data_IF_361425036231
#
_entry.id   IF_361425036231
#
_cell.length_a   1.000
_cell.length_b   1.000
_cell.length_c   1.000
_cell.angle_alpha   90.00
_cell.angle_beta   90.00
_cell.angle_gamma   90.00
#
_symmetry.space_group_name_H-M   'P 1'
#
loop_
_entity.id
_entity.type
_entity.pdbx_description
1 polymer ?
#
# COMPACT_ATOMS: atom_id res chain seq x y z
N UNK A 1 -5.79 -20.59 -20.05
CA UNK A 1 -4.86 -20.64 -18.53
C UNK A 1 -3.80 -18.87 -18.46
N UNK A 2 -3.49 -18.51 -19.21
CA UNK A 2 -2.61 -17.21 -18.81
C UNK A 2 -3.56 -15.94 -18.50
N UNK A 3 -4.72 -15.98 -19.42
CA UNK A 3 -6.35 -14.37 -18.67
C UNK A 3 -6.65 -15.07 -17.44
N UNK A 4 -6.26 -16.28 -17.06
CA UNK A 4 -7.54 -16.45 -15.62
C UNK A 4 -6.37 -16.18 -14.60
N UNK A 5 -5.03 -16.38 -15.07
CA UNK A 5 -3.44 -16.30 -13.89
C UNK A 5 -3.51 -14.98 -13.61
N UNK A 6 -3.84 -13.97 -14.83
CA UNK A 6 -3.29 -12.86 -14.76
C UNK A 6 -4.59 -12.43 -13.88
N UNK A 7 -5.23 -12.23 -14.50
CA UNK A 7 -7.31 -11.95 -13.77
C UNK A 7 -6.86 -12.14 -12.37
N UNK A 8 -6.36 -13.28 -12.00
CA UNK A 8 -6.35 -13.62 -10.52
C UNK A 8 -4.87 -12.71 -9.97
N UNK A 9 -3.93 -12.43 -10.00
CA UNK A 9 -2.89 -11.69 -9.82
C UNK A 9 -3.28 -10.19 -9.95
N UNK A 10 -4.26 -9.53 -10.53
CA UNK A 10 -4.72 -8.36 -10.80
C UNK A 10 -5.69 -8.00 -9.21
N UNK A 11 -6.24 -9.13 -9.36
CA UNK A 11 -7.25 -9.05 -8.40
C UNK A 11 -7.02 -9.17 -6.57
N UNK A 12 -5.94 -10.08 -6.50
CA UNK A 12 -4.95 -10.04 -5.87
C UNK A 12 -4.17 -8.84 -5.14
N UNK A 13 -3.86 -8.26 -5.85
CA UNK A 13 -3.06 -6.75 -6.56
C UNK A 13 -3.81 -5.54 -5.69
N UNK A 14 -4.69 -5.62 -6.73
CA UNK A 14 -6.13 -4.58 -6.17
C UNK A 14 -6.52 -5.06 -4.78
N UNK A 15 -6.95 -6.02 -3.98
CA UNK A 15 -7.55 -6.33 -3.13
C UNK A 15 -6.32 -5.91 -2.01
N UNK A 16 -4.95 -6.57 -1.94
CA UNK A 16 -4.00 -5.98 -0.93
C UNK A 16 -4.17 -4.73 -1.32
N UNK A 17 -3.90 -3.70 -2.20
CA UNK A 17 -3.99 -2.43 -1.84
C UNK A 17 -4.84 -1.57 -1.08
N UNK A 18 -6.52 -2.53 -1.08
CA UNK A 18 -7.30 -1.86 -0.48
C UNK A 18 -7.70 -2.06 0.37
N UNK A 19 -6.64 -3.60 1.53
CA UNK A 19 -6.43 -3.40 2.24
C UNK A 19 -5.86 -2.86 3.26
N UNK A 20 -4.62 -2.44 2.73
CA UNK A 20 -3.37 -1.82 2.86
C UNK A 20 -3.91 -0.28 3.36
N UNK A 21 -4.75 0.02 2.45
CA UNK A 21 -5.62 1.82 2.42
C UNK A 21 -6.39 1.94 3.59
N UNK A 22 -6.79 0.92 3.67
CA UNK A 22 -8.15 0.92 4.64
C UNK A 22 -7.39 0.74 6.27
N UNK A 23 -6.86 -0.29 6.29
CA UNK A 23 -5.77 -0.17 7.65
C UNK A 23 -5.35 1.10 7.98
N UNK A 24 -4.20 1.40 6.87
CA UNK A 24 -3.56 2.65 6.70
C UNK A 24 -4.88 4.05 7.67
N UNK A 25 -5.97 3.85 6.88
CA UNK A 25 -7.01 5.37 7.51
C UNK A 25 -7.63 4.60 8.67
N UNK A 26 -7.54 3.57 9.51
CA UNK A 26 -8.03 2.89 10.92
C UNK A 26 -6.69 3.56 11.22
N UNK A 27 -5.79 3.23 11.10
CA UNK A 27 -4.50 3.49 12.14
C UNK A 27 -4.11 4.66 11.93
N UNK A 28 -4.86 5.64 11.02
CA UNK A 28 -4.75 7.55 11.03
C UNK A 28 -5.97 8.11 11.92
N UNK A 29 -7.06 6.77 12.06
CA UNK A 29 -7.92 7.61 12.67
C UNK A 29 -7.80 7.68 14.51
N UNK A 30 -7.44 6.29 14.50
CA UNK A 30 -6.97 5.99 15.30
C UNK A 30 -5.62 7.01 16.36
N UNK A 31 -4.56 6.99 15.78
CA UNK A 31 -3.60 8.09 16.07
C UNK A 31 -3.83 9.76 16.03
N UNK A 32 -5.15 10.31 14.74
CA UNK A 32 -5.50 11.74 15.39
C UNK A 32 -6.32 12.03 16.52
N UNK A 33 -6.43 10.42 17.46
CA UNK A 33 -6.94 10.98 18.98
C UNK A 33 -5.68 10.93 19.98
N UNK A 34 -4.49 11.39 19.49
CA UNK A 34 -3.13 11.59 20.10
C UNK A 34 -3.29 13.06 20.54
N UNK A 35 -2.27 13.87 21.50
CA UNK A 35 -2.24 14.91 21.25
C UNK A 35 -0.70 15.19 20.44
N UNK A 36 -0.93 16.01 19.19
CA UNK A 36 0.46 16.08 18.36
C UNK A 36 0.40 15.62 17.26
N UNK A 37 -0.61 14.30 17.06
CA UNK A 37 -0.89 14.21 15.60
C UNK A 37 -1.05 14.52 14.49
N UNK A 38 -0.97 15.95 14.51
CA UNK A 38 -1.19 16.59 13.09
C UNK A 38 0.66 17.24 12.76
N UNK A 39 0.84 16.28 11.70
CA UNK A 39 2.60 16.83 11.50
C UNK A 39 2.31 15.91 9.85
N UNK A 40 4.07 16.30 9.22
CA UNK A 40 4.12 15.38 8.09
C UNK A 40 4.36 13.60 8.07
N UNK A 41 4.17 13.08 9.25
CA UNK A 41 3.76 11.52 8.99
C UNK A 41 3.06 11.58 8.56
N UNK A 42 1.22 12.18 9.35
CA UNK A 42 0.31 11.97 9.45
C UNK A 42 -0.64 12.61 7.56
N UNK A 43 0.12 13.64 6.90
CA UNK A 43 -0.12 13.80 5.72
C UNK A 43 0.68 12.94 4.55
N UNK A 44 1.79 12.50 5.19
CA UNK A 44 2.30 11.50 4.30
C UNK A 44 1.16 9.97 4.26
N UNK A 45 1.18 9.60 5.32
CA UNK A 45 -0.14 8.69 5.59
C UNK A 45 -1.18 9.04 4.80
N UNK A 46 -1.90 9.85 4.67
CA UNK A 46 -3.07 10.28 4.33
C UNK A 46 -2.78 10.36 2.65
N UNK A 47 -2.13 10.96 2.35
CA UNK A 47 -1.57 11.01 0.78
C UNK A 47 -0.97 9.40 0.53
N UNK A 48 -0.75 8.80 1.08
CA UNK A 48 -0.44 7.54 0.60
C UNK A 48 -1.27 6.29 0.74
N UNK A 49 -2.68 6.21 1.42
CA UNK A 49 -3.67 5.66 2.13
C UNK A 49 -4.75 6.34 0.46
N UNK A 50 -5.07 7.25 0.40
CA UNK A 50 -5.70 7.80 -0.25
C UNK A 50 -4.99 7.56 -1.87
N UNK A 51 -3.80 8.05 -2.30
CA UNK A 51 -3.28 7.12 -3.61
C UNK A 51 -3.11 5.32 -3.59
N UNK A 52 -3.10 5.11 -2.62
CA UNK A 52 -3.62 3.39 -2.70
C UNK A 52 -4.60 3.04 -2.98
N UNK A 53 -5.85 3.71 -2.76
CA UNK A 53 -7.06 3.38 -3.69
C UNK A 53 -7.14 3.82 -4.65
N UNK A 54 -6.87 4.51 -5.00
CA UNK A 54 -6.38 5.41 -6.54
C UNK A 54 -6.11 4.40 -7.21
N UNK A 55 -4.75 3.58 -6.61
CA UNK A 55 -3.67 2.64 -7.67
C UNK A 55 -4.44 1.27 -7.77
N UNK A 56 -5.59 1.46 -6.69
CA UNK A 56 -6.32 -0.02 -6.70
C UNK A 56 -7.39 -0.06 -7.58
N UNK A 57 -8.03 1.25 -7.71
CA UNK A 57 -9.42 1.45 -9.15
C UNK A 57 -8.27 1.24 -10.11
N UNK A 58 -7.01 2.03 -10.33
CA UNK A 58 -6.36 2.10 -11.73
C UNK A 58 -6.31 0.49 -12.20
N UNK A 59 -5.07 -0.20 -11.19
CA UNK A 59 -4.95 -1.17 -11.09
C UNK A 59 -6.09 -2.57 -11.94
N UNK A 60 -7.63 -1.88 -11.33
CA UNK A 60 -8.42 -2.82 -11.53
C UNK A 60 -9.38 -2.51 -12.81
N UNK A 61 -9.08 -1.40 -13.35
CA UNK A 61 -9.83 -0.83 -14.34
C UNK A 61 -8.71 -0.88 -15.90
N UNK A 62 -7.60 -1.06 -15.64
CA UNK A 62 -6.18 -1.01 -16.46
C UNK A 62 -5.21 -1.93 -16.08
N UNK A 63 -5.16 -3.04 -16.09
CA UNK A 63 -4.47 -3.86 -15.65
C UNK A 63 -3.21 -3.87 -16.45
N UNK A 64 -2.32 -3.15 -16.24
CA UNK A 64 -1.07 -2.80 -16.54
C UNK A 64 0.52 -2.94 -15.22
N UNK A 65 1.62 -3.43 -16.11
CA UNK A 65 2.54 -3.55 -15.20
C UNK A 65 2.97 -2.43 -14.66
N UNK A 66 2.91 -1.17 -15.24
CA UNK A 66 2.78 0.03 -15.09
C UNK A 66 2.22 0.21 -13.54
N UNK A 67 0.92 0.24 -13.39
CA UNK A 67 0.04 0.41 -12.81
C UNK A 67 0.26 -0.25 -11.25
N UNK A 68 1.06 -1.78 -12.01
CA UNK A 68 1.00 -2.73 -10.25
C UNK A 68 2.55 -1.76 -9.95
N UNK A 69 3.38 -1.37 -10.37
CA UNK A 69 4.73 -0.52 -10.41
C UNK A 69 4.31 0.18 -9.37
N UNK A 70 3.31 1.56 -9.75
CA UNK A 70 3.20 2.73 -9.29
C UNK A 70 2.33 2.21 -7.66
N UNK A 71 1.65 1.36 -7.63
CA UNK A 71 0.85 0.65 -6.19
C UNK A 71 1.80 0.25 -5.15
N UNK A 72 3.55 -0.58 -5.98
CA UNK A 72 4.59 -0.75 -5.22
C UNK A 72 5.37 0.57 -4.59
N UNK A 73 5.07 1.75 -5.66
CA UNK A 73 5.88 2.67 -5.29
C UNK A 73 5.26 3.65 -4.34
N UNK A 74 4.12 3.64 -4.22
CA UNK A 74 3.18 4.32 -3.20
C UNK A 74 3.25 3.41 -1.53
N UNK A 75 3.28 2.25 -1.92
CA UNK A 75 3.53 1.62 -0.44
C UNK A 75 4.83 1.27 0.19
N UNK A 76 5.26 1.58 -0.16
CA UNK A 76 7.27 1.82 -0.39
C UNK A 76 7.44 3.24 0.38
N UNK A 77 7.20 4.28 -0.92
CA UNK A 77 7.62 5.40 -0.35
C UNK A 77 6.26 6.15 1.22
N UNK A 78 4.75 5.47 1.71
CA UNK A 78 4.55 5.23 2.57
C UNK A 78 5.31 5.47 3.55
N UNK A 79 6.63 4.48 3.46
CA UNK A 79 7.47 3.69 4.70
C UNK A 79 8.36 5.08 4.99
N UNK A 80 8.44 6.15 4.21
CA UNK A 80 9.20 7.42 4.75
C UNK A 80 8.75 8.50 5.63
N UNK A 81 7.73 7.88 6.30
CA UNK A 81 6.96 8.17 7.51
C UNK A 81 7.31 7.50 8.75
N UNK A 82 7.82 6.16 8.46
CA UNK A 82 8.78 5.81 9.81
C UNK A 82 9.86 5.85 9.92
N UNK A 83 10.28 6.51 11.08
CA UNK A 83 11.50 7.07 11.54
C UNK A 83 13.19 6.37 12.08
N UNK A 84 13.83 6.78 11.98
CA UNK A 84 14.95 5.83 12.61
C UNK A 84 14.83 4.52 13.34
N UNK A 85 15.70 3.76 12.82
CA UNK A 85 15.45 2.02 13.40
C UNK A 85 15.23 2.58 14.80
N UNK A 86 16.24 3.10 15.69
CA UNK A 86 16.46 3.41 17.03
C UNK A 86 14.81 3.67 17.48
N UNK A 87 13.88 4.41 16.84
CA UNK A 87 12.98 4.80 17.75
C UNK A 87 11.55 3.91 17.24
N UNK A 88 12.01 2.64 16.93
CA UNK A 88 10.96 1.31 16.22
C UNK A 88 10.39 1.25 17.46
N UNK A 89 8.97 1.28 17.35
CA UNK A 89 8.28 0.64 18.50
C UNK A 89 8.05 -0.45 17.59
N UNK A 90 6.98 -1.85 18.28
CA UNK A 90 6.28 -2.88 17.68
C UNK A 90 5.26 -2.59 16.72
N UNK A 91 4.58 -1.41 16.96
CA UNK A 91 3.63 -0.97 15.58
C UNK A 91 4.42 -0.38 14.50
N UNK A 92 5.74 0.46 14.40
CA UNK A 92 6.81 -0.03 13.35
C UNK A 92 6.80 -0.59 12.53
N UNK A 93 7.34 -2.08 13.20
CA UNK A 93 7.70 -2.98 13.06
C UNK A 93 6.72 -3.85 12.52
N UNK A 94 5.42 -3.84 13.14
CA UNK A 94 3.97 -4.43 12.07
C UNK A 94 3.81 -3.86 10.99
N UNK A 95 3.97 -2.55 11.17
CA UNK A 95 3.08 -1.61 10.02
C UNK A 95 4.43 -1.93 8.42
N UNK A 96 5.54 -2.24 9.01
CA UNK A 96 6.05 -2.68 8.24
C UNK A 96 6.06 -3.63 7.40
N UNK A 97 6.45 -5.22 8.20
CA UNK A 97 5.51 -6.22 7.81
C UNK A 97 4.37 -6.42 7.21
N UNK A 98 3.26 -6.11 7.91
CA UNK A 98 2.08 -5.93 7.08
C UNK A 98 2.32 -5.30 5.49
N UNK A 99 2.72 -3.71 5.63
CA UNK A 99 3.47 -3.58 4.30
C UNK A 99 3.94 -4.27 2.92
N UNK A 100 4.88 -5.01 3.71
CA UNK A 100 5.99 -6.24 2.79
C UNK A 100 4.91 -7.24 2.39
N UNK A 101 3.95 -7.83 3.50
CA UNK A 101 2.95 -8.91 2.88
C UNK A 101 2.15 -8.89 2.16
N UNK A 102 1.26 -7.68 1.94
CA UNK A 102 0.43 -6.52 1.37
C UNK A 102 1.03 -6.80 -0.04
N UNK A 103 2.61 -6.21 -0.55
CA UNK A 103 3.30 -6.25 -1.99
C UNK A 103 3.69 -7.04 -2.43
N UNK A 104 3.39 -8.30 -1.64
CA UNK A 104 3.95 -9.41 -2.87
C UNK A 104 3.04 -9.96 -3.66
N UNK A 105 1.15 -9.35 -3.41
CA UNK A 105 0.71 -9.91 -4.45
C UNK A 105 0.68 -9.32 -5.76
N UNK A 106 1.38 -7.15 -5.13
CA UNK A 106 1.65 -6.20 -6.56
C UNK A 106 2.85 -6.75 -7.14
N UNK A 107 3.94 -7.43 -6.31
CA UNK A 107 5.27 -7.81 -7.08
C UNK A 107 5.03 -8.97 -8.05
N UNK A 108 4.06 -9.72 -7.63
CA UNK A 108 3.67 -10.90 -8.41
C UNK A 108 2.60 -10.79 -10.06
N UNK A 109 2.00 -9.19 -9.40
CA UNK A 109 1.07 -8.73 -10.51
C UNK A 109 1.97 -8.07 -11.63
N UNK A 110 2.98 -7.46 -11.34
CA UNK A 110 4.12 -6.81 -11.98
C UNK A 110 4.75 -7.67 -12.87
N UNK A 111 4.91 -8.93 -12.37
CA UNK A 111 5.94 -9.87 -12.92
C UNK A 111 4.73 -10.67 -14.10
N UNK A 112 3.34 -10.53 -14.04
CA UNK A 112 2.68 -11.61 -14.74
C UNK A 112 1.93 -10.78 -15.80
N UNK A 113 2.24 -9.18 -15.62
CA UNK A 113 1.36 -8.46 -16.55
C UNK A 113 2.31 -7.61 -17.69
N UNK A 114 2.08 -7.92 -18.77
CA UNK A 114 2.38 -7.04 -20.11
C UNK A 114 2.06 -5.86 -19.73
N UNK A 115 3.19 -5.21 -20.20
CA UNK A 115 3.58 -3.70 -20.43
C UNK A 115 2.18 -3.14 -21.15
#
# INVERSE_FOLDING_TARGET
MEDESASKAVTGAAISLLIWSAATFVALAVWFKAPGAVGWKSLTAVVSAFFGVVASLTLWRSPTRGNAILGIVIMLASLARIGAPAEWTWVSFALVAVTFVLLMPLVHAAMTLRS
#
